data_IF_650669240794
#
_entry.id   IF_650669240794
#
_cell.length_a   1.000
_cell.length_b   1.000
_cell.length_c   1.000
_cell.angle_alpha   90.00
_cell.angle_beta   90.00
_cell.angle_gamma   90.00
#
_symmetry.space_group_name_H-M   'P 1'
#
loop_
_entity.id
_entity.type
_entity.pdbx_description
1 polymer ?
#
# COMPACT_ATOMS: atom_id res chain seq x y z
N UNK A 1 -14.80 25.42 -1.43
CA UNK A 1 -13.79 25.98 -1.32
C UNK A 1 -12.35 25.42 -2.26
N UNK A 2 -11.31 26.12 -2.00
CA UNK A 2 -10.24 25.16 -2.88
C UNK A 2 -9.71 24.21 -2.09
N UNK A 3 -9.14 22.88 -2.30
CA UNK A 3 -8.29 22.42 -2.10
C UNK A 3 -6.88 22.82 -1.82
N UNK A 4 -6.46 22.07 -0.63
CA UNK A 4 -4.95 22.63 -0.27
C UNK A 4 -4.00 21.89 -0.30
N UNK A 5 -4.36 20.81 -1.45
CA UNK A 5 -3.28 19.50 -0.96
C UNK A 5 -2.79 18.82 0.03
N UNK A 6 -2.79 19.34 1.24
CA UNK A 6 -2.78 18.63 2.10
C UNK A 6 -3.43 17.17 2.23
N UNK A 7 -3.46 16.19 2.95
CA UNK A 7 -3.99 15.08 3.78
C UNK A 7 -5.27 15.77 4.83
N UNK A 8 -6.45 15.17 4.47
CA UNK A 8 -7.54 15.27 5.48
C UNK A 8 -6.96 14.53 6.95
N UNK A 9 -5.92 13.07 6.67
CA UNK A 9 -5.66 12.12 7.83
C UNK A 9 -4.86 12.97 8.24
N UNK A 10 -4.82 13.40 9.58
CA UNK A 10 -3.29 13.64 9.89
C UNK A 10 -1.95 12.90 10.10
N UNK A 11 -0.79 13.05 9.73
CA UNK A 11 0.38 12.39 9.60
C UNK A 11 0.64 11.62 11.48
N UNK A 12 -0.05 12.80 12.15
CA UNK A 12 0.53 12.75 14.04
C UNK A 12 -0.64 11.67 14.15
N UNK A 13 -1.79 11.44 13.58
CA UNK A 13 -3.13 10.27 14.44
C UNK A 13 -2.36 9.04 13.72
N UNK A 14 -1.77 8.81 12.21
CA UNK A 14 -1.20 7.84 11.75
C UNK A 14 0.03 7.14 12.67
N UNK A 15 0.83 8.25 13.18
CA UNK A 15 2.04 7.62 13.38
C UNK A 15 1.35 7.25 15.59
N UNK A 16 0.38 7.59 16.10
CA UNK A 16 0.02 7.38 16.97
C UNK A 16 -0.38 5.77 16.86
N UNK A 17 -1.43 5.20 15.52
CA UNK A 17 -1.52 3.94 15.53
C UNK A 17 -0.50 2.88 14.76
N UNK A 18 0.50 3.87 14.11
CA UNK A 18 1.17 2.87 13.78
C UNK A 18 3.01 2.83 13.70
N UNK A 19 3.01 3.58 14.95
CA UNK A 19 4.77 4.31 15.13
C UNK A 19 5.09 4.98 14.00
N UNK A 20 6.43 5.78 14.39
CA UNK A 20 7.35 6.59 14.08
C UNK A 20 7.59 7.04 12.68
N UNK A 21 7.60 5.14 11.87
CA UNK A 21 7.92 5.26 10.43
C UNK A 21 6.82 4.72 9.71
N UNK A 22 5.39 5.41 10.11
CA UNK A 22 4.40 5.86 9.01
C UNK A 22 4.37 7.18 8.22
N UNK A 23 5.05 8.23 8.54
CA UNK A 23 5.50 9.06 7.25
C UNK A 23 6.04 8.68 6.45
N UNK A 24 7.53 7.61 6.65
CA UNK A 24 8.47 7.30 5.71
C UNK A 24 7.64 6.37 4.90
N UNK A 25 6.70 5.27 5.02
CA UNK A 25 5.91 4.42 4.62
C UNK A 25 5.23 5.03 3.30
N UNK A 26 4.15 6.18 4.05
CA UNK A 26 3.46 7.34 3.34
C UNK A 26 4.08 7.52 2.53
N UNK A 27 5.50 8.05 2.18
CA UNK A 27 6.08 8.79 1.26
C UNK A 27 6.66 7.54 0.25
N UNK A 28 6.79 6.10 0.76
CA UNK A 28 7.44 5.10 -0.28
C UNK A 28 6.05 5.09 -1.19
N UNK A 29 4.97 4.96 -0.07
CA UNK A 29 3.38 4.47 -1.55
C UNK A 29 3.34 6.00 -2.28
N UNK A 30 3.75 6.95 -1.77
CA UNK A 30 2.91 7.92 -2.70
C UNK A 30 4.23 8.22 -3.90
N UNK A 31 5.24 7.41 -4.08
CA UNK A 31 6.67 7.78 -5.03
C UNK A 31 6.94 6.25 -5.78
N UNK A 32 5.76 5.33 -5.17
CA UNK A 32 5.61 4.08 -6.03
C UNK A 32 4.39 4.23 -6.52
N UNK A 33 3.35 4.80 -6.45
CA UNK A 33 2.13 5.35 -6.99
C UNK A 33 2.25 6.45 -8.43
N UNK A 34 3.40 7.55 -8.33
CA UNK A 34 3.34 8.09 -8.80
C UNK A 34 4.28 7.53 -10.41
N UNK A 35 5.23 6.57 -9.79
CA UNK A 35 5.71 6.05 -11.31
C UNK A 35 4.79 5.38 -12.09
N UNK A 36 3.44 4.59 -11.46
CA UNK A 36 2.70 4.12 -12.22
C UNK A 36 1.66 5.20 -12.58
N UNK A 37 1.87 6.52 -12.13
CA UNK A 37 0.85 7.55 -12.66
C UNK A 37 1.70 8.08 -14.37
N UNK A 38 2.99 7.76 -14.41
CA UNK A 38 3.97 8.43 -15.43
C UNK A 38 4.08 6.87 -16.55
N UNK A 39 3.23 5.80 -15.92
CA UNK A 39 3.47 4.29 -16.86
C UNK A 39 4.55 3.44 -16.57
N UNK A 40 5.69 3.99 -15.38
CA UNK A 40 6.61 3.44 -14.98
C UNK A 40 6.25 2.11 -14.25
N UNK A 41 6.68 0.81 -14.36
CA UNK A 41 6.75 -0.21 -13.20
C UNK A 41 6.62 -0.11 -11.73
N UNK A 42 6.15 -0.70 -11.16
CA UNK A 42 5.87 -0.59 -9.39
C UNK A 42 5.74 -1.72 -9.22
N UNK A 43 6.84 -2.88 -9.08
CA UNK A 43 6.50 -4.32 -8.15
C UNK A 43 5.17 -4.03 -7.01
N UNK A 44 5.62 -2.36 -5.98
CA UNK A 44 5.08 -2.81 -4.73
C UNK A 44 3.66 -2.39 -5.07
N UNK A 45 3.13 -1.54 -6.57
CA UNK A 45 1.54 -0.94 -6.53
C UNK A 45 1.50 -2.28 -7.69
N UNK A 46 2.04 -3.02 -8.01
CA UNK A 46 1.20 -4.72 -8.51
C UNK A 46 0.89 -5.52 -7.57
N UNK A 47 1.92 -5.56 -6.70
CA UNK A 47 1.04 -6.51 -5.38
C UNK A 47 -0.17 -6.24 -4.57
N UNK A 48 -0.01 -4.58 -4.96
CA UNK A 48 -1.14 -3.69 -3.78
C UNK A 48 -2.67 -3.83 -4.42
N UNK A 49 -2.35 -3.26 -6.34
CA UNK A 49 -3.66 -3.90 -6.82
C UNK A 49 -4.00 -5.54 -7.12
N UNK A 50 -3.04 -6.09 -6.91
CA UNK A 50 -3.54 -7.83 -6.83
C UNK A 50 -4.70 -7.88 -7.61
N UNK A 51 -4.12 -8.00 -9.46
CA UNK A 51 -5.68 -7.91 -10.09
C UNK A 51 -5.73 -9.60 -9.73
N UNK A 52 -5.19 -10.50 -9.38
CA UNK A 52 -5.94 -11.97 -8.87
C UNK A 52 -5.74 -11.67 -7.40
N UNK A 53 -7.07 -12.01 -7.03
CA UNK A 53 -6.97 -12.49 -5.51
C UNK A 53 -6.20 -13.87 -5.09
N UNK A 54 -6.30 -14.42 -5.96
CA UNK A 54 -5.98 -16.09 -5.51
C UNK A 54 -3.70 -15.39 -5.17
N UNK A 55 -3.48 -14.42 -5.96
CA UNK A 55 -2.36 -14.40 -5.77
C UNK A 55 -1.57 -13.87 -4.33
N UNK A 56 -2.68 -13.16 -3.52
CA UNK A 56 -2.48 -12.66 -2.00
C UNK A 56 -2.19 -13.52 -0.98
N UNK A 57 -2.88 -14.42 -1.50
CA UNK A 57 -2.78 -15.46 -0.24
C UNK A 57 -1.85 -16.81 -0.32
N UNK A 58 -1.16 -17.48 0.19
CA UNK A 58 -0.32 -18.44 0.20
C UNK A 58 -1.37 -19.21 0.92
N UNK A 59 -2.19 -19.30 0.19
CA UNK A 59 -3.18 -20.84 0.35
C UNK A 59 -2.28 -22.56 0.56
N UNK A 60 -2.14 -22.64 1.77
CA UNK A 60 -0.97 -24.33 2.12
C UNK A 60 -2.30 -25.06 2.41
N UNK A 61 -2.40 -25.73 1.59
CA UNK A 61 -3.38 -26.79 1.19
C UNK A 61 -2.71 -27.69 1.67
N UNK A 62 -3.21 -28.06 3.32
CA UNK A 62 -3.09 -29.26 4.31
C UNK A 62 -3.16 -30.34 3.25
N UNK A 63 -2.25 -31.15 3.26
CA UNK A 63 -2.39 -32.14 2.44
C UNK A 63 -2.25 -33.31 3.55
N UNK A 64 -3.30 -33.95 4.12
CA UNK A 64 -3.95 -35.09 4.78
C UNK A 64 -5.01 -35.02 5.84
N UNK A 65 -6.44 -35.56 4.81
CA UNK A 65 -7.13 -36.26 5.68
C UNK A 65 -7.70 -37.11 4.44
N UNK A 66 -7.20 -38.46 4.81
CA UNK A 66 -7.63 -39.49 4.65
C UNK A 66 -8.85 -39.81 5.41
#
# INVERSE_FOLDING_TARGET
GRPTGERRIPDAFLVELFGPRAPEVLGVLQAEREKKRRGEPSALMDLLIAYRHDEMFRVSRRKGAT
#
